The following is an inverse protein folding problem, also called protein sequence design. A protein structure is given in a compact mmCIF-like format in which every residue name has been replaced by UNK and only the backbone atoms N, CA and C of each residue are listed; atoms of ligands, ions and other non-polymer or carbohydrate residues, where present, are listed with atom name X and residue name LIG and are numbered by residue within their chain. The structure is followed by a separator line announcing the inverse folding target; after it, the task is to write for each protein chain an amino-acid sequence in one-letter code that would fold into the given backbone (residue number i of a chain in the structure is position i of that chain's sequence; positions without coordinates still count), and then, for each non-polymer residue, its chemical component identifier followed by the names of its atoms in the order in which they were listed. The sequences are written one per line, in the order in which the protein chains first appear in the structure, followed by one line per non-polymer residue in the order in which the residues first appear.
data_IF_474358391368
#
_entry.id   IF_474358391368
#
_cell.length_a   1.000
_cell.length_b   1.000
_cell.length_c   1.000
_cell.angle_alpha   90.00
_cell.angle_beta   90.00
_cell.angle_gamma   90.00
#
_symmetry.space_group_name_H-M   'P 1'
#
loop_
_entity.id
_entity.type
_entity.pdbx_description
1 polymer ?
#
# COMPACT_ATOMS: atom_id res chain seq x y z
N UNK A 1 15.15 -63.08 -2.84
CA UNK A 1 14.16 -62.24 -2.30
C UNK A 1 14.72 -61.12 -2.87
N UNK A 2 14.16 -61.03 -4.08
CA UNK A 2 14.68 -59.30 -4.46
C UNK A 2 13.03 -59.03 -4.18
N UNK A 3 12.98 -57.37 -3.03
CA UNK A 3 12.33 -56.89 -3.32
C UNK A 3 11.84 -55.82 -3.65
N UNK A 4 10.35 -55.38 -4.40
CA UNK A 4 9.97 -54.78 -5.31
C UNK A 4 10.73 -53.43 -5.31
N UNK A 5 11.22 -53.14 -6.57
CA UNK A 5 12.22 -51.66 -6.85
C UNK A 5 10.83 -50.56 -6.54
N UNK A 6 11.04 -49.64 -5.76
CA UNK A 6 9.97 -48.72 -5.41
C UNK A 6 10.22 -47.80 -6.58
N UNK A 7 9.33 -46.86 -7.07
CA UNK A 7 9.06 -45.87 -8.01
C UNK A 7 9.47 -44.96 -7.75
N UNK A 8 10.42 -44.62 -6.75
CA UNK A 8 11.20 -43.10 -6.52
C UNK A 8 11.86 -42.91 -7.80
N UNK A 9 12.48 -43.71 -8.83
CA UNK A 9 12.69 -42.86 -9.96
C UNK A 9 11.78 -42.19 -10.70
N UNK A 10 10.51 -42.72 -10.74
CA UNK A 10 9.78 -42.41 -11.84
C UNK A 10 8.65 -41.29 -11.04
N UNK A 11 8.64 -40.81 -9.40
CA UNK A 11 8.32 -40.11 -8.96
C UNK A 11 9.07 -38.58 -8.48
N UNK A 12 10.63 -39.21 -8.61
CA UNK A 12 11.26 -37.88 -8.68
C UNK A 12 11.35 -37.06 -10.34
N UNK A 13 11.29 -38.18 -11.24
CA UNK A 13 11.11 -37.51 -12.50
C UNK A 13 9.54 -36.63 -12.82
N UNK A 14 8.40 -37.30 -12.05
CA UNK A 14 7.67 -35.98 -12.42
C UNK A 14 7.52 -35.31 -11.62
N UNK A 15 8.12 -35.39 -10.18
CA UNK A 15 8.14 -34.09 -9.68
C UNK A 15 8.99 -32.66 -10.32
N UNK A 16 10.01 -33.25 -10.71
CA UNK A 16 10.83 -32.01 -11.55
C UNK A 16 10.38 -31.67 -13.01
N UNK A 17 9.88 -32.88 -13.82
CA UNK A 17 8.82 -32.01 -14.72
C UNK A 17 7.67 -31.00 -14.22
N UNK A 18 6.91 -31.67 -13.22
CA UNK A 18 5.90 -30.52 -12.51
C UNK A 18 6.55 -29.42 -11.96
N UNK A 19 7.86 -29.23 -11.47
CA UNK A 19 8.29 -28.00 -10.99
C UNK A 19 9.07 -27.31 -12.17
N UNK A 20 9.63 -28.11 -13.12
CA UNK A 20 10.04 -26.91 -14.21
C UNK A 20 9.16 -26.52 -15.00
N UNK A 21 8.09 -27.40 -14.99
CA UNK A 21 6.70 -26.41 -15.75
C UNK A 21 5.91 -25.16 -15.23
N UNK A 22 6.14 -25.85 -14.07
CA UNK A 22 5.41 -24.79 -12.97
C UNK A 22 6.55 -22.88 -13.05
N UNK A 23 7.50 -23.65 -12.71
CA UNK A 23 8.99 -22.86 -13.56
C UNK A 23 8.47 -21.94 -14.20
N UNK A 24 8.44 -22.77 -15.46
CA UNK A 24 8.02 -22.48 -17.13
C UNK A 24 6.97 -20.84 -17.07
N UNK A 25 5.96 -21.87 -16.24
CA UNK A 25 4.65 -21.18 -16.39
C UNK A 25 5.16 -19.78 -15.84
N UNK A 26 5.58 -19.75 -14.60
CA UNK A 26 5.76 -18.67 -13.46
C UNK A 26 6.79 -17.35 -14.68
N UNK A 27 7.62 -17.92 -15.45
CA UNK A 27 8.46 -16.95 -16.01
C UNK A 27 8.10 -16.53 -16.93
N UNK A 28 6.74 -17.21 -17.76
CA UNK A 28 6.32 -16.34 -18.78
C UNK A 28 5.06 -15.82 -18.17
N UNK A 29 4.01 -15.77 -17.10
CA UNK A 29 2.75 -15.53 -16.92
C UNK A 29 3.32 -14.30 -15.47
N UNK A 30 4.44 -14.01 -15.29
CA UNK A 30 4.42 -13.49 -13.54
C UNK A 30 5.15 -11.80 -14.50
N UNK A 31 4.54 -10.63 -14.08
CA UNK A 31 5.26 -9.97 -14.75
C UNK A 31 6.55 -9.47 -14.30
N UNK A 32 7.71 -8.98 -15.26
CA UNK A 32 8.79 -8.77 -14.52
C UNK A 32 9.09 -7.37 -13.91
N UNK A 33 9.50 -7.69 -13.00
CA UNK A 33 9.32 -5.78 -11.85
C UNK A 33 10.76 -5.56 -12.09
N UNK A 34 10.24 -3.82 -11.86
CA UNK A 34 11.47 -3.11 -12.36
C UNK A 34 11.79 -2.99 -10.79
N UNK A 35 12.91 -2.41 -10.38
CA UNK A 35 13.26 -2.54 -9.13
C UNK A 35 13.88 -1.24 -9.09
N UNK A 36 13.98 0.14 -8.04
CA UNK A 36 14.54 1.05 -8.26
C UNK A 36 15.78 0.65 -7.83
N UNK A 37 16.53 1.20 -8.04
CA UNK A 37 17.98 1.07 -8.21
C UNK A 37 19.10 2.25 -7.44
N UNK A 38 18.69 3.29 -8.18
CA UNK A 38 19.28 4.49 -7.76
C UNK A 38 18.38 5.52 -7.12
N UNK A 39 18.18 5.60 -5.85
CA UNK A 39 17.78 6.19 -5.02
C UNK A 39 18.39 7.70 -4.80
N UNK A 40 19.36 8.08 -5.44
CA UNK A 40 20.13 9.27 -5.18
C UNK A 40 19.54 10.25 -6.49
N UNK A 41 19.03 9.79 -7.51
CA UNK A 41 18.20 10.27 -8.29
C UNK A 41 16.96 10.36 -8.55
N UNK A 42 16.47 9.91 -7.16
CA UNK A 42 14.95 9.92 -6.88
C UNK A 42 14.90 11.47 -5.58
N UNK A 43 13.32 11.99 -6.30
CA UNK A 43 12.62 13.06 -5.30
C UNK A 43 11.44 12.25 -5.18
N UNK A 44 10.96 12.13 -4.53
CA UNK A 44 10.01 11.54 -3.70
C UNK A 44 8.66 12.28 -3.01
N UNK A 45 7.55 12.57 -3.38
CA UNK A 45 6.32 12.89 -2.66
C UNK A 45 5.44 12.17 -2.07
N UNK A 46 5.54 12.55 -0.34
CA UNK A 46 4.85 11.67 0.32
C UNK A 46 3.74 12.33 0.78
N UNK A 47 2.39 11.77 0.72
CA UNK A 47 1.46 12.97 1.55
C UNK A 47 1.39 12.09 3.01
N UNK A 48 0.91 12.99 3.92
CA UNK A 48 0.72 12.32 4.86
C UNK A 48 1.75 12.08 6.15
N UNK A 49 2.94 12.35 5.29
CA UNK A 49 4.07 12.21 5.96
C UNK A 49 4.86 13.02 7.40
N UNK A 50 3.68 13.17 7.57
CA UNK A 50 4.04 14.47 9.06
C UNK A 50 3.54 13.49 10.52
N UNK A 51 2.90 12.33 10.18
CA UNK A 51 2.70 11.61 11.28
C UNK A 51 2.29 10.50 10.57
N UNK A 52 2.34 8.86 11.74
CA UNK A 52 1.82 7.71 11.33
C UNK A 52 2.50 6.61 10.63
N UNK A 53 2.33 6.36 9.41
CA UNK A 53 3.12 5.10 8.70
C UNK A 53 3.72 6.08 7.65
N UNK A 54 3.22 6.98 6.88
CA UNK A 54 3.94 8.14 5.94
C UNK A 54 5.03 8.93 6.74
N UNK A 55 5.06 8.96 8.12
CA UNK A 55 6.29 9.87 8.81
C UNK A 55 7.17 8.56 8.55
N UNK A 56 7.01 7.19 8.65
CA UNK A 56 8.49 5.92 8.68
C UNK A 56 8.20 6.13 7.12
N UNK A 57 7.88 5.81 6.12
CA UNK A 57 8.14 6.14 4.74
C UNK A 57 8.99 7.03 4.57
N UNK A 58 9.02 8.51 4.94
CA UNK A 58 10.03 9.39 4.98
C UNK A 58 11.40 8.91 5.31
N UNK A 59 11.33 7.98 6.77
CA UNK A 59 12.42 8.03 7.21
C UNK A 59 12.75 6.74 6.15
N UNK A 60 12.61 6.10 5.86
CA UNK A 60 12.88 4.89 5.46
C UNK A 60 13.43 5.22 3.35
N UNK A 61 13.12 6.52 3.35
CA UNK A 61 13.26 7.00 2.02
C UNK A 61 14.66 7.79 2.16
N UNK A 62 14.55 8.08 3.16
CA UNK A 62 16.00 8.89 3.28
C UNK A 62 16.65 7.98 3.78
N UNK A 63 16.97 6.79 4.74
CA UNK A 63 17.75 5.84 4.63
C UNK A 63 18.08 5.05 3.58
N UNK A 64 17.26 4.81 2.82
CA UNK A 64 17.35 4.71 0.91
C UNK A 64 18.60 5.27 -0.10
N UNK A 65 18.63 6.41 0.78
CA UNK A 65 19.48 7.61 -0.17
C UNK A 65 18.79 8.76 -0.78
N UNK A 66 17.24 8.64 -0.95
CA UNK A 66 15.97 9.88 -1.64
C UNK A 66 17.10 10.69 -1.80
N UNK A 67 17.15 11.71 -2.64
CA UNK A 67 17.63 12.43 -3.15
C UNK A 67 16.55 13.96 -2.31
N UNK A 68 15.84 14.10 -2.89
CA UNK A 68 14.80 14.86 -2.33
C UNK A 68 13.37 14.15 -1.69
N UNK A 69 13.16 14.79 -0.80
CA UNK A 69 11.72 14.11 -0.19
C UNK A 69 10.47 15.78 0.10
N UNK A 70 9.46 15.31 -0.44
CA UNK A 70 8.51 16.75 -0.51
C UNK A 70 7.65 16.11 0.64
N UNK A 71 6.78 16.52 1.48
CA UNK A 71 6.41 16.03 2.37
C UNK A 71 4.75 16.61 2.18
N UNK A 72 3.74 16.12 2.14
CA UNK A 72 2.20 17.26 1.54
C UNK A 72 1.71 16.87 3.33
N UNK A 73 1.02 17.82 3.21
CA UNK A 73 -0.18 17.98 4.91
C UNK A 73 -0.29 19.05 4.69
N UNK A 74 -1.80 19.17 6.05
CA UNK A 74 -2.05 20.68 5.84
C UNK A 74 -1.95 21.39 6.94
N UNK A 75 -1.18 20.93 7.98
CA UNK A 75 -0.69 21.93 9.32
C UNK A 75 0.73 21.92 9.16
N UNK A 76 0.79 23.45 8.82
CA UNK A 76 2.31 23.85 8.48
C UNK A 76 3.28 23.51 9.81
N UNK A 77 2.56 23.71 11.47
CA UNK A 77 3.53 23.77 12.40
C UNK A 77 3.68 22.67 12.19
N UNK A 78 3.28 21.27 12.16
CA UNK A 78 3.90 19.83 12.10
C UNK A 78 4.36 19.97 11.05
N UNK A 79 4.08 20.40 9.95
CA UNK A 79 5.14 19.99 8.63
C UNK A 79 6.87 21.02 9.28
N UNK A 80 6.63 21.94 9.58
CA UNK A 80 8.08 22.60 9.84
C UNK A 80 8.84 21.30 10.56
N UNK A 81 7.95 21.00 12.11
CA UNK A 81 9.05 20.32 13.06
C UNK A 81 9.22 19.09 12.34
N UNK A 82 8.90 18.23 11.18
CA UNK A 82 8.91 17.10 10.58
C UNK A 82 9.83 17.49 9.54
N UNK A 83 10.15 18.53 9.24
CA UNK A 83 11.02 19.04 8.42
C UNK A 83 12.46 19.31 8.72
N UNK A 84 12.51 19.84 10.31
CA UNK A 84 13.47 20.00 11.24
C UNK A 84 14.28 18.70 11.65
N UNK A 85 13.40 17.18 12.06
CA UNK A 85 13.35 16.46 12.49
C UNK A 85 14.30 15.57 11.47
N UNK A 86 12.99 15.24 10.15
CA UNK A 86 14.20 14.71 8.90
C UNK A 86 15.31 15.31 8.37
N UNK A 87 15.75 16.94 8.21
CA UNK A 87 16.81 17.05 7.90
C UNK A 87 17.80 16.93 8.90
N UNK A 88 17.72 16.91 10.02
CA UNK A 88 18.79 16.22 10.81
C UNK A 88 18.94 14.95 10.80
N UNK A 89 17.65 13.86 11.28
CA UNK A 89 18.21 12.89 10.82
C UNK A 89 18.39 12.08 9.32
N UNK A 90 18.87 13.04 8.16
CA UNK A 90 19.33 12.64 6.90
C UNK A 90 20.73 13.29 7.48
N UNK A 91 20.95 14.09 7.53
CA UNK A 91 22.44 14.63 8.27
C UNK A 91 23.34 13.09 9.18
N UNK A 92 22.15 12.92 10.17
CA UNK A 92 23.37 11.59 10.98
C UNK A 92 23.37 10.37 10.28
N UNK A 93 22.35 10.21 9.31
CA UNK A 93 23.10 9.25 8.23
C UNK A 93 23.95 9.58 6.91
N UNK A 94 25.08 10.05 7.48
CA UNK A 94 26.14 9.72 6.33
C UNK A 94 25.90 8.66 5.21
N UNK A 95 24.80 8.37 4.30
CA UNK A 95 24.67 7.79 3.31
C UNK A 95 25.96 7.30 2.40
N UNK A 96 26.13 6.02 1.94
CA UNK A 96 27.50 6.14 1.14
C UNK A 96 27.66 7.41 -0.28
N UNK A 97 27.01 8.77 -0.21
CA UNK A 97 26.71 9.48 -1.10
C UNK A 97 27.14 11.00 -0.51
N UNK A 98 27.29 11.79 -1.52
CA UNK A 98 28.56 12.93 -1.54
C UNK A 98 27.73 14.25 -0.78
N UNK A 99 26.04 13.87 -0.74
CA UNK A 99 25.03 14.66 0.38
C UNK A 99 24.58 14.19 0.69
N UNK A 100 23.46 14.68 1.84
CA UNK A 100 22.68 14.22 2.22
C UNK A 100 21.31 14.70 1.78
N UNK A 101 20.18 14.01 2.01
CA UNK A 101 18.63 13.98 1.49
C UNK A 101 18.30 15.12 1.70
N UNK A 102 17.77 16.38 0.57
CA UNK A 102 16.52 17.34 0.34
C UNK A 102 15.27 17.28 0.96
N UNK A 103 14.88 17.85 2.32
CA UNK A 103 13.75 17.61 3.19
C UNK A 103 12.72 18.61 2.55
N UNK A 104 11.84 18.85 1.53
CA UNK A 104 11.08 19.71 1.39
C UNK A 104 9.47 19.87 2.14
N UNK A 105 8.71 20.60 2.10
CA UNK A 105 7.37 20.35 2.64
C UNK A 105 6.41 21.80 1.74
N UNK A 106 5.05 20.97 1.53
CA UNK A 106 4.11 21.88 1.05
C UNK A 106 2.93 21.69 1.69
N UNK A 107 2.15 22.65 2.41
CA UNK A 107 1.55 23.07 2.94
C UNK A 107 -0.07 22.97 2.11
N UNK A 108 -0.73 21.88 2.12
CA UNK A 108 -2.00 22.08 1.15
C UNK A 108 -2.70 21.00 1.42
N UNK A 109 -4.09 21.75 1.63
CA UNK A 109 -5.37 20.70 1.45
C UNK A 109 -5.87 20.03 0.32
N UNK A 110 -6.08 18.65 0.20
CA UNK A 110 -5.90 17.66 -0.97
C UNK A 110 -7.54 17.49 -1.14
N UNK A 111 -7.96 17.87 -0.11
CA UNK A 111 -9.83 18.06 -0.35
C UNK A 111 -10.56 19.50 -0.75
N UNK A 112 -9.39 20.53 -1.52
CA UNK A 112 -9.64 21.26 -2.14
C UNK A 112 -10.00 21.06 -3.99
N UNK A 113 -10.65 22.15 -4.84
CA UNK A 113 -10.72 22.48 -6.01
C UNK A 113 -9.67 21.61 -6.73
N UNK A 114 -9.65 20.97 -7.60
CA UNK A 114 -8.49 20.77 -8.93
C UNK A 114 -7.35 21.63 -9.11
N UNK A 115 -7.89 22.69 -9.75
CA UNK A 115 -7.11 23.60 -9.80
C UNK A 115 -5.95 24.17 -9.04
N UNK A 116 -7.11 24.63 -7.91
CA UNK A 116 -5.98 25.43 -7.17
C UNK A 116 -4.82 24.00 -6.39
N UNK A 117 -5.43 22.57 -6.49
CA UNK A 117 -3.98 21.45 -5.85
C UNK A 117 -2.89 21.55 -7.00
N UNK A 118 -3.44 21.35 -8.24
CA UNK A 118 -2.97 21.67 -9.81
C UNK A 118 -1.40 22.90 -9.98
N UNK A 119 -2.61 24.23 -9.39
CA UNK A 119 -1.33 25.37 -9.61
C UNK A 119 -0.11 25.19 -8.22
N UNK A 120 -1.12 24.87 -7.24
CA UNK A 120 0.19 24.21 -6.01
C UNK A 120 1.14 23.87 -6.22
N UNK A 121 0.76 22.14 -6.83
CA UNK A 121 1.80 21.37 -7.57
C UNK A 121 2.75 21.62 -8.15
N UNK A 122 1.91 22.15 -9.49
CA UNK A 122 3.14 23.16 -10.16
C UNK A 122 4.41 24.27 -10.33
N UNK A 123 3.82 24.96 -8.98
CA UNK A 123 4.62 25.80 -8.65
C UNK A 123 5.80 25.12 -7.74
N UNK A 124 5.12 24.46 -7.31
CA UNK A 124 6.16 23.40 -6.10
C UNK A 124 7.65 22.55 -6.91
N UNK A 125 7.16 21.99 -8.25
CA UNK A 125 7.98 21.10 -8.67
C UNK A 125 8.33 21.83 -9.97
N UNK A 126 8.30 23.39 -9.98
CA UNK A 126 9.12 24.58 -10.61
C UNK A 126 10.03 24.82 -10.15
N UNK A 127 10.34 24.41 -8.60
CA UNK A 127 11.26 25.11 -8.05
C UNK A 127 12.29 23.86 -7.02
N UNK A 128 12.09 22.73 -7.68
CA UNK A 128 12.33 21.35 -7.00
C UNK A 128 12.24 20.45 -8.20
N UNK A 129 13.26 19.18 -8.01
CA UNK A 129 13.66 18.36 -8.94
C UNK A 129 12.44 17.58 -9.92
N UNK A 130 11.81 16.68 -10.68
CA UNK A 130 10.63 16.45 -11.23
C UNK A 130 10.21 15.14 -10.20
N UNK A 131 9.54 15.08 -9.99
CA UNK A 131 8.71 13.93 -8.75
C UNK A 131 9.16 12.48 -9.64
N UNK A 132 9.97 11.68 -9.28
CA UNK A 132 10.28 10.26 -9.47
C UNK A 132 8.91 9.24 -9.04
N UNK A 133 8.78 9.49 -7.57
CA UNK A 133 8.39 8.59 -6.81
C UNK A 133 6.57 9.43 -6.08
N UNK A 134 5.50 8.49 -5.84
CA UNK A 134 4.68 9.19 -5.06
C UNK A 134 3.87 8.08 -3.99
N UNK A 135 4.05 8.48 -2.73
CA UNK A 135 4.02 8.00 -1.88
C UNK A 135 2.56 8.49 -1.03
N UNK A 136 0.99 7.58 -1.38
CA UNK A 136 -0.29 8.32 -0.93
C UNK A 136 -0.33 7.75 0.46
N UNK A 137 -0.03 8.07 1.17
CA UNK A 137 -0.10 7.83 2.76
C UNK A 137 -1.31 8.25 3.53
N UNK A 138 -1.88 9.96 2.88
CA UNK A 138 -2.50 10.03 3.62
C UNK A 138 -4.15 9.38 3.41
N UNK A 139 -4.88 9.89 4.89
CA UNK A 139 -6.00 9.41 4.73
C UNK A 139 -6.91 9.27 6.48
N UNK A 140 -7.84 8.97 5.98
CA UNK A 140 -8.33 8.71 7.67
C UNK A 140 -9.17 7.56 7.74
N UNK A 141 -9.96 7.03 9.07
CA UNK A 141 -10.78 6.03 9.35
C UNK A 141 -12.16 6.75 9.95
N UNK A 142 -13.07 5.83 9.66
CA UNK A 142 -13.97 6.17 10.69
C UNK A 142 -15.31 5.09 11.06
N UNK A 143 -15.02 4.42 12.54
CA UNK A 143 -15.76 3.54 12.88
C UNK A 143 -17.36 3.97 13.11
N UNK A 144 -18.26 3.47 12.16
CA UNK A 144 -19.64 3.54 13.01
C UNK A 144 -20.31 2.72 12.10
N UNK A 145 -21.61 2.45 12.88
CA UNK A 145 -22.14 1.62 12.34
C UNK A 145 -23.29 2.30 10.88
N UNK A 146 -23.50 1.98 9.93
CA UNK A 146 -24.06 2.66 8.73
C UNK A 146 -25.65 3.62 9.27
N UNK A 147 -26.13 3.12 9.93
CA UNK A 147 -27.32 3.90 10.83
C UNK A 147 -26.97 5.31 11.23
N UNK A 148 -25.79 4.97 11.94
CA UNK A 148 -25.31 6.06 12.74
C UNK A 148 -24.65 7.39 11.73
N UNK A 149 -24.10 6.65 10.80
CA UNK A 149 -22.90 7.14 9.53
C UNK A 149 -23.86 8.85 8.93
N UNK A 150 -23.81 9.86 9.26
CA UNK A 150 -23.72 10.75 8.50
C UNK A 150 -23.75 11.07 7.14
N UNK A 151 -24.66 10.91 6.31
CA UNK A 151 -24.37 11.00 4.65
C UNK A 151 -22.91 11.88 4.24
N UNK A 152 -22.50 12.60 4.83
CA UNK A 152 -21.60 13.84 5.00
C UNK A 152 -20.56 13.17 4.80
N UNK A 153 -20.19 11.98 5.93
CA UNK A 153 -19.07 11.32 6.23
C UNK A 153 -18.84 9.96 4.87
N UNK A 154 -19.86 9.83 4.65
CA UNK A 154 -19.70 9.22 3.12
C UNK A 154 -18.81 10.23 1.80
N UNK A 155 -19.08 10.85 1.85
CA UNK A 155 -18.33 12.23 1.02
C UNK A 155 -17.38 12.52 1.48
N UNK A 156 -16.91 12.83 2.63
CA UNK A 156 -15.89 12.86 3.55
C UNK A 156 -14.47 11.64 3.54
N UNK A 157 -15.15 10.47 3.69
CA UNK A 157 -14.26 9.16 3.71
C UNK A 157 -13.89 9.05 2.09
N UNK A 158 -15.24 9.39 0.97
CA UNK A 158 -14.30 9.43 -0.52
C UNK A 158 -13.58 10.68 -0.62
N UNK A 159 -13.42 11.76 -0.69
CA UNK A 159 -12.72 12.88 -0.44
C UNK A 159 -11.51 12.56 -0.18
N UNK A 160 -11.12 12.09 1.17
CA UNK A 160 -10.27 12.16 2.00
C UNK A 160 -8.80 11.11 1.35
N UNK A 161 -9.93 9.66 1.33
CA UNK A 161 -8.92 8.54 0.90
C UNK A 161 -8.83 8.14 -0.34
N UNK A 162 -9.88 8.45 -1.24
CA UNK A 162 -10.00 8.33 -2.50
C UNK A 162 -9.31 9.44 -3.33
N UNK A 163 -10.21 10.63 -3.53
CA UNK A 163 -10.16 11.75 -4.27
C UNK A 163 -8.94 12.57 -3.93
N UNK A 164 -8.11 12.75 -3.43
CA UNK A 164 -6.75 12.94 -2.87
C UNK A 164 -5.64 12.26 -3.78
N UNK A 165 -6.12 10.95 -3.78
CA UNK A 165 -4.89 10.06 -4.59
C UNK A 165 -5.21 10.03 -5.66
N UNK A 166 -6.51 9.95 -6.32
CA UNK A 166 -6.74 10.23 -7.91
C UNK A 166 -6.30 11.60 -8.53
N UNK A 167 -6.34 12.85 -7.88
CA UNK A 167 -6.37 14.15 -7.99
C UNK A 167 -4.58 14.44 -8.18
N UNK A 168 -3.75 13.39 -6.94
CA UNK A 168 -2.46 14.02 -7.48
C UNK A 168 -1.96 12.48 -8.88
N UNK A 169 -2.43 11.49 -9.00
CA UNK A 169 -2.08 10.90 -9.69
C UNK A 169 -2.38 11.41 -11.09
N UNK A 170 -3.18 11.82 -11.20
CA UNK A 170 -4.04 12.86 -12.23
C UNK A 170 -2.97 13.84 -12.78
N UNK A 171 -2.32 14.40 -11.66
CA UNK A 171 -1.71 15.90 -11.95
C UNK A 171 0.01 15.49 -12.21
N UNK A 172 0.25 14.00 -11.67
CA UNK A 172 1.82 13.85 -11.46
C UNK A 172 2.06 12.56 -12.36
N UNK A 173 1.28 11.85 -13.24
CA UNK A 173 1.03 10.94 -13.60
C UNK A 173 1.97 10.86 -14.91
N UNK A 174 1.49 12.35 -15.64
CA UNK A 174 2.34 12.34 -17.25
C UNK A 174 3.94 12.29 -17.01
N UNK A 175 4.33 13.48 -15.51
CA UNK A 175 5.80 13.53 -15.42
C UNK A 175 6.43 12.21 -14.77
N UNK A 176 5.63 11.20 -14.13
CA UNK A 176 6.17 10.07 -13.57
C UNK A 176 6.85 9.22 -14.35
N UNK A 177 5.43 9.40 -15.77
CA UNK A 177 5.56 8.27 -16.84
C UNK A 177 6.83 8.73 -17.94
N UNK A 178 6.90 9.49 -17.78
CA UNK A 178 8.30 10.45 -18.86
C UNK A 178 9.55 10.57 -18.05
N UNK A 179 9.45 10.24 -16.76
CA UNK A 179 11.13 10.81 -15.53
C UNK A 179 11.50 8.90 -15.74
N UNK A 180 10.33 7.78 -15.58
CA UNK A 180 11.15 6.89 -15.14
C UNK A 180 11.80 6.13 -16.42
N UNK A 181 12.92 5.29 -16.70
CA UNK A 181 13.46 4.66 -16.80
C UNK A 181 13.52 2.87 -17.15
N UNK A 182 13.98 2.21 -17.79
CA UNK A 182 14.01 0.47 -17.60
C UNK A 182 14.73 0.49 -16.61
N UNK A 183 15.84 0.75 -16.37
CA UNK A 183 16.63 0.45 -15.60
C UNK A 183 16.71 1.47 -13.56
N UNK A 184 15.64 2.52 -13.61
CA UNK A 184 15.30 2.74 -12.78
C UNK A 184 14.19 3.81 -12.82
N UNK A 185 12.69 2.58 -12.70
CA UNK A 185 11.17 3.11 -12.95
C UNK A 185 10.95 4.33 -11.66
N UNK A 186 10.04 5.17 -12.54
CA UNK A 186 8.98 5.69 -11.46
C UNK A 186 8.00 4.96 -10.61
N UNK A 187 7.54 5.20 -9.73
CA UNK A 187 6.76 4.75 -8.43
C UNK A 187 5.02 5.41 -8.49
N UNK A 188 4.21 4.64 -7.93
CA UNK A 188 3.27 5.14 -7.21
C UNK A 188 2.95 3.88 -6.15
N UNK A 189 2.71 4.56 -4.87
CA UNK A 189 2.62 3.81 -3.66
C UNK A 189 0.97 4.21 -3.44
N UNK A 190 -0.18 3.27 -3.35
CA UNK A 190 -1.16 3.37 -2.94
C UNK A 190 -1.73 2.91 -1.98
N UNK A 191 -1.96 3.77 -0.72
CA UNK A 191 -1.92 3.36 0.64
C UNK A 191 -4.07 2.79 0.74
N UNK A 192 -3.70 1.54 0.64
CA UNK A 192 -5.69 1.37 1.20
C UNK A 192 -5.61 0.86 2.28
N UNK A 193 -6.03 -0.27 2.86
CA UNK A 193 -6.25 -1.27 4.00
C UNK A 193 -6.52 -2.62 3.92
N UNK A 194 -6.33 -3.39 5.29
CA UNK A 194 -6.97 -4.40 4.90
C UNK A 194 -8.95 -4.40 4.98
N UNK A 195 -9.40 -3.39 5.17
CA UNK A 195 -10.83 -2.97 5.35
C UNK A 195 -10.80 -2.28 3.61
N UNK A 196 -10.04 -2.57 3.01
CA UNK A 196 -10.21 -2.51 1.52
C UNK A 196 -10.43 -3.34 0.59
N UNK A 197 -9.79 -4.70 1.38
CA UNK A 197 -10.24 -6.25 0.66
C UNK A 197 -11.38 -6.68 1.42
N UNK A 198 -11.62 -6.66 2.59
CA UNK A 198 -12.76 -6.95 3.15
C UNK A 198 -14.08 -5.99 4.18
N UNK A 199 -14.82 -6.42 3.79
CA UNK A 199 -16.11 -5.72 4.62
C UNK A 199 -16.00 -5.94 6.39
N UNK A 200 -15.99 -4.70 6.94
CA UNK A 200 -15.87 -5.26 8.18
C UNK A 200 -17.14 -4.29 9.34
N UNK A 201 -17.67 -4.65 10.44
CA UNK A 201 -18.90 -4.05 10.86
C UNK A 201 -18.55 -2.63 11.04
N UNK A 202 -19.37 -1.95 10.88
CA UNK A 202 -18.36 -0.49 11.38
C UNK A 202 -17.91 0.53 10.94
N UNK A 203 -17.60 -0.45 9.43
CA UNK A 203 -16.84 0.52 8.33
C UNK A 203 -17.52 0.77 6.83
N UNK A 204 -18.51 0.84 6.91
CA UNK A 204 -19.50 0.86 5.63
C UNK A 204 -18.62 1.91 4.64
N UNK A 205 -18.51 3.37 5.31
CA UNK A 205 -17.78 4.48 4.95
C UNK A 205 -16.55 4.12 4.93
N UNK A 206 -15.84 3.79 5.51
CA UNK A 206 -14.42 3.72 5.20
C UNK A 206 -13.94 2.38 4.37
N UNK A 207 -14.30 1.53 4.71
CA UNK A 207 -14.30 0.26 3.74
C UNK A 207 -14.75 0.74 2.46
N UNK A 208 -15.50 1.43 1.66
CA UNK A 208 -16.37 1.84 0.41
C UNK A 208 -15.13 2.15 -0.23
N UNK A 209 -14.17 3.50 0.59
CA UNK A 209 -13.65 4.12 0.14
C UNK A 209 -11.71 3.57 0.01
N UNK A 210 -11.89 2.13 0.39
CA UNK A 210 -10.80 2.17 0.35
C UNK A 210 -10.30 0.75 -0.78
N UNK A 211 -11.89 0.30 -0.62
CA UNK A 211 -12.06 -0.86 -2.02
C UNK A 211 -12.00 0.01 -2.94
N UNK A 212 -12.45 1.08 -3.21
CA UNK A 212 -12.49 1.98 -4.13
C UNK A 212 -11.21 2.12 -4.87
N UNK A 213 -10.18 2.41 -4.15
CA UNK A 213 -8.91 2.28 -4.18
C UNK A 213 -7.92 1.10 -4.81
N UNK A 214 -8.64 -0.02 -4.89
CA UNK A 214 -8.21 -1.54 -5.18
C UNK A 214 -9.07 -1.61 -6.32
N UNK A 215 -9.96 -0.66 -6.96
CA UNK A 215 -10.25 -1.29 -8.56
C UNK A 215 -9.75 -0.16 -9.30
N UNK A 216 -9.44 0.94 -8.49
CA UNK A 216 -8.66 2.08 -9.27
C UNK A 216 -7.38 1.62 -9.26
N UNK A 217 -6.56 1.25 -8.49
CA UNK A 217 -5.57 0.58 -8.69
C UNK A 217 -4.99 -0.31 -9.97
N UNK A 218 -6.25 -1.53 -10.16
CA UNK A 218 -5.91 -2.71 -10.72
C UNK A 218 -6.60 -1.72 -12.25
N UNK A 219 -7.00 -0.95 -12.60
CA UNK A 219 -7.41 -0.13 -14.07
C UNK A 219 -6.26 0.46 -14.04
N UNK A 220 -5.55 1.06 -13.32
CA UNK A 220 -4.80 2.14 -13.44
C UNK A 220 -3.52 1.45 -13.62
N UNK A 221 -3.13 0.75 -13.26
CA UNK A 221 -1.95 -0.87 -13.75
C UNK A 221 -2.08 -1.18 -15.34
N UNK A 222 -2.83 -1.48 -15.95
CA UNK A 222 -3.27 -1.78 -17.12
C UNK A 222 -2.80 -0.50 -18.30
N UNK A 223 -3.35 0.59 -17.26
CA UNK A 223 -2.84 2.23 -18.35
C UNK A 223 -1.40 2.05 -18.02
N UNK A 224 -0.78 1.74 -16.83
CA UNK A 224 0.57 1.63 -17.18
C UNK A 224 1.82 0.57 -17.59
N UNK A 225 0.74 0.24 -18.21
CA UNK A 225 1.52 -1.50 -18.69
C UNK A 225 1.89 -0.25 -19.99
N UNK A 226 3.76 -0.68 -20.47
CA UNK A 226 4.46 -0.77 -20.99
C UNK A 226 5.58 1.24 -20.70
N UNK A 227 4.64 1.97 -19.96
CA UNK A 227 5.30 2.82 -18.97
C UNK A 227 5.74 2.55 -18.52
N UNK A 228 7.41 3.36 -18.12
CA UNK A 228 8.27 3.10 -16.77
C UNK A 228 8.01 3.50 -15.88
N UNK A 229 6.65 3.26 -15.41
CA UNK A 229 6.23 3.80 -14.47
C UNK A 229 5.49 2.68 -13.26
N UNK A 230 5.96 1.95 -12.11
CA UNK A 230 5.00 1.28 -10.88
C UNK A 230 4.11 1.28 -10.52
N UNK A 231 3.08 0.62 -10.34
CA UNK A 231 2.49 0.92 -9.28
C UNK A 231 2.35 -0.25 -8.44
N UNK A 232 2.70 0.26 -6.84
CA UNK A 232 2.15 -0.73 -5.58
C UNK A 232 0.91 -0.37 -4.80
N UNK A 233 0.09 -0.93 -4.31
CA UNK A 233 -0.73 -0.92 -3.25
C UNK A 233 -0.74 -1.51 -2.30
N UNK A 234 -0.44 -1.11 -1.22
CA UNK A 234 -0.33 -1.53 0.40
C UNK A 234 -1.50 -2.09 0.81
N UNK A 235 -1.82 -2.97 1.80
CA UNK A 235 -3.28 -2.75 2.70
C UNK A 235 -2.63 -3.45 4.08
N UNK A 236 -2.05 -2.39 4.57
CA UNK A 236 -1.79 -2.35 6.26
C UNK A 236 -3.12 -2.30 6.82
N UNK A 237 -2.67 -3.60 7.90
CA UNK A 237 -3.64 -4.28 9.01
C UNK A 237 -3.77 -2.59 9.85
N UNK A 238 -4.53 -3.08 11.32
CA UNK A 238 -4.16 -2.25 12.33
C UNK A 238 -2.84 -1.86 12.63
N UNK A 239 -2.76 -0.32 12.81
CA UNK A 239 -0.80 -0.20 13.15
C UNK A 239 -1.11 1.24 14.28
N UNK A 240 -0.01 0.69 14.83
CA UNK A 240 -0.15 1.91 16.08
C UNK A 240 0.09 3.33 15.42
N UNK A 241 -0.30 4.19 15.77
CA UNK A 241 -0.17 5.46 15.30
C UNK A 241 -1.36 6.58 16.04
N UNK A 242 -1.06 8.23 15.78
CA UNK A 242 -2.57 8.82 16.04
C UNK A 242 -3.52 8.93 15.77
N UNK A 243 -3.51 7.81 14.16
CA UNK A 243 -4.52 8.29 13.55
C UNK A 243 -5.86 7.34 14.01
N UNK A 244 -5.22 5.86 14.04
CA UNK A 244 -5.76 4.72 15.36
C UNK A 244 -6.39 4.70 16.06
N UNK A 245 -5.80 5.68 17.13
CA UNK A 245 -6.22 6.13 18.35
C UNK A 245 -7.56 7.28 18.13
N UNK A 246 -7.49 7.82 17.04
CA UNK A 246 -8.30 8.65 17.41
C UNK A 246 -9.76 8.28 16.44
N UNK A 247 -9.52 6.66 15.29
CA UNK A 247 -10.47 6.00 15.00
C UNK A 247 -11.03 5.21 15.84
N UNK A 248 -10.13 4.43 17.10
CA UNK A 248 -11.12 3.97 17.96
C UNK A 248 -12.13 4.80 18.96
N UNK A 249 -12.07 5.98 18.61
CA UNK A 249 -13.08 7.48 19.70
C UNK A 249 -14.33 7.02 19.04
N UNK A 250 -15.01 6.10 19.45
CA UNK A 250 -16.29 5.95 19.37
C UNK A 250 -16.57 4.45 18.62
N UNK A 251 -15.63 3.60 18.55
CA UNK A 251 -15.53 2.84 17.51
C UNK A 251 -16.29 1.67 18.19
N UNK A 252 -17.32 1.11 17.30
CA UNK A 252 -18.27 -0.08 18.00
C UNK A 252 -17.70 -1.01 18.31
N UNK A 253 -17.95 -1.33 19.90
CA UNK A 253 -17.81 -2.75 20.53
C UNK A 253 -17.28 -3.77 19.89
N UNK A 254 -18.54 -3.98 18.75
CA UNK A 254 -18.67 -5.34 18.12
C UNK A 254 -17.54 -5.26 16.58
N UNK A 255 -17.13 -3.83 16.31
CA UNK A 255 -15.79 -3.90 15.38
C UNK A 255 -14.35 -4.21 16.42
N UNK A 256 -14.08 -3.50 17.51
CA UNK A 256 -12.80 -3.87 18.27
C UNK A 256 -12.67 -5.77 19.11
N UNK A 257 -14.04 -6.05 18.56
CA UNK A 257 -14.05 -7.22 18.82
C UNK A 257 -13.27 -8.33 17.47
N UNK A 258 -13.87 -7.99 16.58
CA UNK A 258 -13.78 -8.66 14.85
C UNK A 258 -12.35 -8.66 14.70
N UNK A 259 -11.69 -7.27 15.01
CA UNK A 259 -10.16 -6.53 15.20
C UNK A 259 -9.54 -7.14 16.06
N UNK A 260 -9.82 -7.43 17.15
CA UNK A 260 -8.56 -8.05 18.35
C UNK A 260 -8.04 -9.18 17.77
N UNK A 261 -8.55 -10.14 16.93
CA UNK A 261 -7.38 -11.13 16.80
C UNK A 261 -6.45 -10.97 15.49
N UNK A 262 -6.42 -9.64 15.13
CA UNK A 262 -5.61 -9.32 13.57
C UNK A 262 -4.11 -8.70 14.56
N UNK A 263 -4.19 -8.50 15.56
CA UNK A 263 -2.97 -7.67 16.20
C UNK A 263 -2.81 -6.58 16.13
N UNK A 264 -1.55 -5.44 16.66
CA UNK A 264 -1.54 -4.42 16.19
C UNK A 264 0.33 -4.07 15.89
N UNK A 265 -0.07 -3.83 14.57
CA UNK A 265 1.44 -3.35 13.41
C UNK A 265 2.24 -2.34 14.36
N UNK A 266 3.50 -1.83 14.09
CA UNK A 266 4.10 -0.67 14.44
C UNK A 266 4.23 0.29 13.21
N UNK A 267 4.14 1.19 12.74
CA UNK A 267 4.38 2.00 11.79
C UNK A 267 5.32 2.16 11.40
N UNK A 268 6.85 1.92 11.75
CA UNK A 268 7.74 1.34 11.58
C UNK A 268 7.90 0.14 10.39
N UNK A 269 7.35 -0.58 10.97
CA UNK A 269 7.51 -1.88 10.08
C UNK A 269 6.51 -2.06 9.04
N UNK A 270 5.61 -1.35 9.33
CA UNK A 270 4.60 -0.96 8.02
C UNK A 270 5.06 0.25 6.79
N UNK A 271 5.57 1.01 7.80
CA UNK A 271 6.39 2.17 6.71
C UNK A 271 7.03 1.30 5.88
N UNK A 272 8.44 0.65 6.65
CA UNK A 272 9.52 0.04 6.09
C UNK A 272 9.08 -0.91 4.97
N UNK A 273 7.82 -1.49 5.23
CA UNK A 273 7.64 -2.68 4.45
C UNK A 273 6.77 -2.08 2.80
N UNK A 274 6.40 -1.11 3.18
CA UNK A 274 6.10 -0.19 1.92
C UNK A 274 7.11 0.16 1.01
N UNK A 275 7.85 1.23 1.95
CA UNK A 275 9.16 1.22 0.76
C UNK A 275 9.90 0.06 0.30
N UNK A 276 10.17 -1.05 0.85
CA UNK A 276 10.56 -2.31 0.31
C UNK A 276 9.65 -2.43 -0.81
N UNK A 277 8.25 -2.76 -0.97
CA UNK A 277 7.57 -3.11 -2.10
C UNK A 277 7.79 -2.32 -2.98
N UNK A 278 7.52 -0.87 -2.92
CA UNK A 278 8.44 -0.03 -4.36
C UNK A 278 9.37 -0.62 -4.43
N UNK A 279 10.79 -0.93 -3.72
CA UNK A 279 11.79 -0.65 -4.12
C UNK A 279 12.12 -1.96 -5.09
N UNK A 280 11.49 -3.39 -4.26
CA UNK A 280 11.85 -4.22 -5.31
C UNK A 280 10.23 -4.59 -6.54
N UNK A 281 9.73 -3.70 -6.51
CA UNK A 281 8.65 -3.28 -8.25
C UNK A 281 6.97 -4.07 -7.86
N UNK A 282 7.13 -4.44 -6.51
CA UNK A 282 6.04 -5.54 -6.09
C UNK A 282 4.39 -4.67 -6.53
N UNK A 283 3.25 -5.33 -7.15
CA UNK A 283 1.89 -4.57 -7.41
C UNK A 283 1.12 -4.22 -6.14
N UNK A 284 1.70 -5.29 -5.01
CA UNK A 284 0.83 -5.69 -4.02
C UNK A 284 1.61 -5.43 -2.67
N UNK A 285 1.83 -5.12 -1.56
CA UNK A 285 1.57 -4.93 -0.10
C UNK A 285 1.12 -5.49 0.66
N UNK A 286 1.37 -6.53 1.03
CA UNK A 286 0.73 -7.24 2.78
C UNK A 286 1.36 -7.31 3.87
N UNK A 287 0.86 -7.39 5.03
CA UNK A 287 1.25 -7.77 5.89
C UNK A 287 1.21 -8.73 6.83
N UNK A 288 1.73 -9.56 7.61
CA UNK A 288 1.48 -11.07 7.70
C UNK A 288 1.05 -11.92 7.22
N UNK A 289 0.79 -13.44 8.27
CA UNK A 289 -0.39 -13.96 7.36
C UNK A 289 -1.50 -13.67 7.29
N UNK A 290 -2.17 -13.28 8.18
CA UNK A 290 -3.27 -12.91 7.87
C UNK A 290 -3.68 -11.91 6.50
N UNK A 291 -2.83 -10.85 6.29
CA UNK A 291 -2.94 -9.84 5.16
C UNK A 291 -2.35 -10.62 3.50
N UNK A 292 -1.34 -11.77 4.15
CA UNK A 292 -0.88 -12.78 2.77
C UNK A 292 -2.14 -13.17 2.33
N UNK A 293 -2.85 -14.40 3.52
CA UNK A 293 -4.03 -14.87 3.36
C UNK A 293 -5.30 -14.66 2.64
N UNK A 294 -5.30 -13.08 3.62
CA UNK A 294 -6.39 -12.27 3.00
C UNK A 294 -6.65 -11.57 1.27
N UNK A 295 -5.00 -11.52 0.91
CA UNK A 295 -4.95 -10.96 -0.04
C UNK A 295 -5.40 -12.09 -1.25
N UNK A 296 -4.80 -12.90 -1.00
CA UNK A 296 -4.82 -14.47 -1.72
C UNK A 296 -5.99 -14.76 -2.17
N UNK A 297 -7.35 -14.67 -1.35
CA UNK A 297 -8.38 -15.05 -0.76
C UNK A 297 -9.23 -14.11 -1.39
N UNK A 298 -8.77 -12.68 -1.76
CA UNK A 298 -9.47 -11.42 -2.81
C UNK A 298 -8.82 -10.96 -3.94
N UNK A 299 -8.10 -11.96 -4.34
CA UNK A 299 -7.34 -11.91 -5.43
C UNK A 299 -7.89 -11.12 -6.56
N UNK A 300 -9.31 -11.87 -6.95
CA UNK A 300 -10.07 -11.81 -7.98
C UNK A 300 -9.34 -12.27 -9.19
N UNK A 301 -9.69 -11.49 -10.16
CA UNK A 301 -8.92 -11.06 -11.47
C UNK A 301 -7.87 -10.19 -11.57
N UNK A 302 -7.04 -9.89 -9.97
CA UNK A 302 -5.88 -9.33 -10.15
C UNK A 302 -4.40 -9.93 -10.71
N UNK A 303 -3.48 -9.08 -11.00
CA UNK A 303 -2.11 -9.57 -11.00
C UNK A 303 -1.49 -11.03 -9.67
N UNK A 304 -0.53 -11.29 -10.43
CA UNK A 304 0.06 -12.17 -9.09
C UNK A 304 1.42 -11.94 -9.59
N UNK A 305 2.26 -11.45 -8.16
CA UNK A 305 3.47 -10.69 -8.35
C UNK A 305 4.38 -11.85 -7.79
N UNK A 306 4.61 -13.11 -7.60
CA UNK A 306 5.43 -14.19 -7.18
C UNK A 306 4.88 -15.25 -7.48
N UNK A 307 5.39 -16.09 -7.57
CA UNK A 307 5.43 -17.38 -7.69
C UNK A 307 4.73 -18.34 -6.33
N UNK A 308 4.82 -18.04 -5.22
CA UNK A 308 4.60 -18.31 -3.62
C UNK A 308 2.67 -17.76 -4.26
N UNK A 309 2.41 -16.76 -4.28
CA UNK A 309 0.70 -16.25 -4.54
C UNK A 309 0.32 -16.69 -5.68
N UNK A 310 0.89 -16.85 -7.02
CA UNK A 310 0.64 -18.16 -8.22
C UNK A 310 -0.25 -19.15 -7.45
N UNK A 311 0.98 -19.93 -6.89
CA UNK A 311 0.62 -21.45 -6.09
C UNK A 311 -0.43 -21.47 -5.56
N UNK A 312 -0.41 -20.24 -4.54
CA UNK A 312 -1.35 -20.56 -3.69
C UNK A 312 -2.59 -20.21 -3.89
N UNK A 313 -3.08 -19.47 -5.16
CA UNK A 313 -4.08 -19.36 -5.69
C UNK A 313 -4.99 -19.91 -7.18
N UNK A 314 -3.79 -20.67 -7.16
CA UNK A 314 -4.20 -21.84 -8.40
C UNK A 314 -4.50 -22.91 -7.71
N UNK A 315 -3.33 -23.73 -6.66
CA UNK A 315 -3.80 -24.92 -6.13
C UNK A 315 -4.48 -24.89 -4.71
N UNK A 316 -4.19 -23.61 -3.84
CA UNK A 316 -5.15 -23.72 -2.82
C UNK A 316 -6.04 -22.96 -2.60
N UNK A 317 -6.53 -21.85 -3.66
CA UNK A 317 -7.28 -21.11 -3.23
C UNK A 317 -8.88 -21.39 -2.96
N UNK A 318 -8.96 -22.53 -3.17
CA UNK A 318 -10.27 -23.38 -2.72
C UNK A 318 -10.29 -23.36 -1.73
N UNK A 319 -9.34 -24.01 -0.31
CA UNK A 319 -8.81 -23.88 0.86
C UNK A 319 -8.86 -22.89 1.59
N UNK A 320 -8.13 -21.95 1.18
CA UNK A 320 -8.23 -20.41 1.42
C UNK A 320 -9.71 -20.11 1.77
N UNK A 321 -10.09 -19.91 0.29
CA UNK A 321 -11.41 -20.10 0.23
C UNK A 321 -12.17 -20.25 1.70
N UNK A 322 -12.03 -21.44 1.95
CA UNK A 322 -13.41 -22.29 3.16
C UNK A 322 -12.87 -21.62 4.31
N UNK A 323 -11.38 -21.36 5.05
CA UNK A 323 -11.09 -20.46 5.53
C UNK A 323 -11.84 -19.78 6.33
N UNK A 324 -11.86 -18.72 4.61
CA UNK A 324 -12.57 -17.15 4.84
C UNK A 324 -13.86 -17.79 5.22
N UNK A 325 -14.29 -18.59 4.95
CA UNK A 325 -15.81 -18.64 5.00
C UNK A 325 -16.38 -18.52 6.72
N UNK A 326 -14.92 -20.00 7.28
CA UNK A 326 -15.51 -19.94 8.89
C UNK A 326 -15.02 -18.50 9.28
N UNK A 327 -14.21 -17.78 9.07
CA UNK A 327 -14.38 -16.47 9.29
C UNK A 327 -14.98 -15.76 9.48
N UNK A 328 -15.89 -15.58 8.01
CA UNK A 328 -17.03 -15.17 7.98
C UNK A 328 -18.09 -15.48 8.90
N UNK A 329 -17.92 -16.75 9.41
CA UNK A 329 -19.41 -16.90 10.09
C UNK A 329 -19.07 -16.42 11.43
N UNK A 330 -17.69 -16.73 12.21
CA UNK A 330 -17.28 -16.10 12.92
C UNK A 330 -17.56 -14.67 12.98
N UNK A 331 -17.31 -13.43 12.59
CA UNK A 331 -17.58 -12.44 12.25
C UNK A 331 -18.89 -12.06 12.39
N UNK A 332 -20.31 -12.92 11.36
CA UNK A 332 -21.53 -12.60 11.81
C UNK A 332 -21.77 -13.28 13.11
N UNK A 333 -21.31 -14.34 13.45
CA UNK A 333 -21.64 -14.52 15.09
C UNK A 333 -21.13 -13.39 15.73
N UNK A 334 -20.45 -12.93 16.27
CA UNK A 334 -19.65 -12.08 16.61
C UNK A 334 -21.02 -10.36 16.41
N UNK A 335 -21.29 -10.34 15.65
CA UNK A 335 -22.22 -9.32 15.30
C UNK A 335 -23.58 -9.35 15.81
N UNK A 336 -23.97 -10.65 15.09
CA UNK A 336 -25.26 -11.28 16.10
C UNK A 336 -25.80 -11.03 17.41
N UNK A 337 -24.66 -11.49 17.92
CA UNK A 337 -24.36 -11.66 19.89
C UNK A 337 -24.66 -10.15 20.29
N UNK A 338 -23.96 -9.49 19.44
CA UNK A 338 -23.94 -7.66 19.95
C UNK A 338 -25.34 -7.07 19.31
N UNK A 339 -26.60 -7.86 18.93
CA UNK A 339 -27.45 -7.09 18.58
C UNK A 339 -28.99 -7.70 18.92
N UNK A 340 -28.76 -8.76 20.13
CA UNK A 340 -29.28 -9.49 21.29
C UNK A 340 -28.74 -8.43 22.32
#
# INVERSE_FOLDING_TARGET
MSGPAYPLPLIAVILSCSIALIGLICAVLLPSRRKIRDWQATHCLVTGGSSGIGKEVVRNLISRGGKEITIVARNKAKLSAAQKEFTTYARSRPNQSSAPTVIHVLSLDLSLDFGVIEESINKHVAETSAITNLFLCAGSALARVATDTPPTSYHSMMSSNFYTCTTLIKILLPSLAASGTSSNPSSILITSSAAGQIGIYGYTAYSASKFALKGYSDALRLELAGKACNLTIAFPPNTDTPGFEEENKGKPEVTKYIEDGAGLWTAESVGDGMVDAVAKGYGFKYFGVDGWMLHNVTAGMGEVDNVGDFVVQVFFGGLLRFIGICYGWMFRGIAKKAAK
#
